data_IF_256243102741
#
_entry.id   IF_256243102741
#
_cell.length_a   1.000
_cell.length_b   1.000
_cell.length_c   1.000
_cell.angle_alpha   90.00
_cell.angle_beta   90.00
_cell.angle_gamma   90.00
#
_symmetry.space_group_name_H-M   'P 1'
#
loop_
_entity.id
_entity.type
_entity.pdbx_description
1 polymer ?
#
# COMPACT_ATOMS: atom_id res chain seq x y z
N UNK A 1 -17.10 -0.59 10.56
CA UNK A 1 -16.90 0.87 10.72
C UNK A 1 -17.39 1.55 11.66
N UNK A 2 -15.86 2.62 11.82
CA UNK A 2 -16.34 3.51 13.05
C UNK A 2 -16.44 5.13 11.88
N UNK A 3 -17.22 5.73 12.08
CA UNK A 3 -17.40 7.15 11.03
C UNK A 3 -17.35 8.14 12.07
N UNK A 4 -16.87 9.52 12.08
CA UNK A 4 -16.57 10.64 12.10
C UNK A 4 -16.77 11.77 11.36
N UNK A 5 -17.47 12.81 11.88
CA UNK A 5 -18.19 14.09 11.37
C UNK A 5 -17.51 15.22 11.23
N UNK A 6 -17.67 16.09 10.12
CA UNK A 6 -16.34 17.47 10.29
C UNK A 6 -14.97 17.38 10.46
N UNK A 7 -14.33 16.12 10.83
CA UNK A 7 -12.99 15.96 10.85
C UNK A 7 -11.89 16.14 10.16
N UNK A 8 -11.46 16.73 11.20
CA UNK A 8 -10.09 17.59 10.13
C UNK A 8 -9.11 16.34 9.42
N UNK A 9 -8.84 16.46 8.33
CA UNK A 9 -7.60 15.68 7.49
C UNK A 9 -6.12 16.02 7.97
N UNK A 10 -5.78 17.15 8.66
CA UNK A 10 -4.23 17.35 8.96
C UNK A 10 -3.40 16.18 9.41
N UNK A 11 -3.91 15.38 10.19
CA UNK A 11 -3.20 14.11 10.65
C UNK A 11 -3.29 12.92 9.64
N UNK A 12 -3.67 13.24 8.38
CA UNK A 12 -4.59 11.98 7.61
C UNK A 12 -3.53 12.43 6.31
N UNK A 13 -2.66 13.65 5.50
CA UNK A 13 -1.93 13.96 5.15
C UNK A 13 -0.77 14.67 5.37
N UNK A 14 0.40 14.18 4.53
CA UNK A 14 2.06 14.75 4.89
C UNK A 14 2.28 15.83 4.52
N UNK A 15 1.12 16.51 3.69
CA UNK A 15 1.69 17.97 3.74
C UNK A 15 0.64 18.72 4.78
N UNK A 16 0.35 18.23 5.21
CA UNK A 16 -0.32 18.47 7.10
C UNK A 16 -1.40 19.95 6.66
N UNK A 17 -1.92 19.79 5.53
CA UNK A 17 -2.81 20.61 5.08
C UNK A 17 -4.43 20.40 5.71
N UNK A 18 -4.98 21.65 6.28
CA UNK A 18 -5.87 21.44 7.27
C UNK A 18 -6.95 21.50 6.46
N UNK A 19 -7.78 20.88 6.00
CA UNK A 19 -9.01 20.48 5.08
C UNK A 19 -9.76 19.20 6.01
N UNK A 20 -11.12 19.10 5.96
CA UNK A 20 -12.22 18.59 6.71
C UNK A 20 -12.68 17.79 5.67
N UNK A 21 -13.40 16.30 6.34
CA UNK A 21 -14.17 15.88 5.41
C UNK A 21 -15.76 15.64 6.18
N UNK A 22 -16.54 15.64 5.45
CA UNK A 22 -18.03 15.65 6.03
C UNK A 22 -18.14 14.40 6.76
N UNK A 23 -17.50 13.49 6.39
CA UNK A 23 -17.59 11.59 6.98
C UNK A 23 -16.50 11.34 6.59
N UNK A 24 -15.52 10.89 7.87
CA UNK A 24 -14.42 10.33 7.38
C UNK A 24 -14.80 8.70 8.47
N UNK A 25 -14.97 7.80 7.58
CA UNK A 25 -15.25 6.38 7.81
C UNK A 25 -14.13 5.57 7.56
N UNK A 26 -13.63 4.46 9.21
CA UNK A 26 -12.75 3.83 9.36
C UNK A 26 -13.11 2.17 8.41
N UNK A 27 -12.53 1.61 7.80
CA UNK A 27 -12.85 0.14 7.39
C UNK A 27 -11.74 -0.42 7.74
N UNK A 28 -12.06 -1.33 8.21
CA UNK A 28 -10.98 -2.16 9.34
C UNK A 28 -10.62 -4.09 8.51
N UNK A 29 -11.59 -4.13 7.75
CA UNK A 29 -11.54 -5.26 6.59
C UNK A 29 -12.08 -5.19 5.66
N UNK A 30 -11.92 -6.11 4.65
CA UNK A 30 -12.19 -6.34 2.92
C UNK A 30 -14.15 -6.49 2.88
N UNK A 31 -14.58 -7.26 3.91
CA UNK A 31 -16.12 -7.27 4.06
C UNK A 31 -16.57 -5.38 4.37
N UNK A 32 -15.84 -4.76 5.57
CA UNK A 32 -16.37 -3.40 5.87
C UNK A 32 -16.16 -2.44 4.26
N UNK A 33 -15.23 -2.87 3.68
CA UNK A 33 -15.13 -1.77 2.31
C UNK A 33 -16.31 -2.56 0.99
N UNK A 34 -16.57 -3.52 1.35
CA UNK A 34 -17.69 -4.67 0.29
C UNK A 34 -19.24 -4.29 0.59
N UNK A 35 -19.13 -4.07 2.26
CA UNK A 35 -20.63 -3.64 2.35
C UNK A 35 -20.35 -1.98 2.69
N UNK A 36 -19.71 -1.57 2.76
CA UNK A 36 -20.05 0.32 2.20
C UNK A 36 -19.90 0.40 1.13
N UNK A 37 -19.53 -0.08 0.21
CA UNK A 37 -19.56 -0.09 -1.61
C UNK A 37 -21.24 -0.54 -2.19
N UNK A 38 -21.33 -1.57 -1.39
CA UNK A 38 -22.77 -1.79 -2.06
C UNK A 38 -24.09 -0.89 -1.16
N UNK A 39 -23.28 -0.55 0.24
CA UNK A 39 -24.65 0.08 0.79
C UNK A 39 -24.88 2.07 0.40
N UNK A 40 -23.58 2.34 0.17
CA UNK A 40 -23.27 3.98 -0.83
C UNK A 40 -22.57 4.36 -1.78
N UNK A 41 -22.42 3.20 -2.37
CA UNK A 41 -21.41 3.40 -3.56
C UNK A 41 -20.01 4.04 -3.82
N UNK A 42 -19.66 4.64 -4.50
CA UNK A 42 -18.28 5.31 -4.56
C UNK A 42 -18.03 6.36 -3.61
N UNK A 43 -16.96 6.54 -2.58
CA UNK A 43 -16.63 7.36 -1.84
C UNK A 43 -16.23 8.16 -2.23
N UNK A 44 -16.35 9.51 -1.80
CA UNK A 44 -15.51 10.99 -2.37
C UNK A 44 -14.35 10.72 -2.57
N UNK A 45 -13.74 10.22 -1.44
CA UNK A 45 -12.05 9.86 -1.78
C UNK A 45 -11.82 8.88 -0.76
N UNK A 46 -10.63 7.94 -1.10
CA UNK A 46 -10.28 6.73 -0.45
C UNK A 46 -8.82 6.70 -0.15
N UNK A 47 -8.79 6.97 1.17
CA UNK A 47 -7.85 7.24 2.06
C UNK A 47 -6.42 6.25 2.58
N UNK A 48 -5.52 6.18 2.15
CA UNK A 48 -4.04 5.16 2.49
C UNK A 48 -3.73 6.35 3.72
N UNK A 49 -2.51 5.88 3.92
CA UNK A 49 -1.47 6.93 4.54
C UNK A 49 -1.67 8.69 4.44
N UNK A 50 -1.77 9.07 2.91
CA UNK A 50 -2.00 10.18 2.62
C UNK A 50 -0.45 10.89 2.33
N UNK A 51 0.25 10.44 1.88
CA UNK A 51 1.61 10.45 1.41
C UNK A 51 1.39 10.76 0.41
N UNK A 52 1.14 10.78 -0.80
CA UNK A 52 0.96 10.97 -2.11
C UNK A 52 -0.47 11.75 -2.65
N UNK A 53 -0.82 12.46 -1.94
CA UNK A 53 -1.38 13.83 -2.18
C UNK A 53 -1.67 14.62 -2.10
N UNK A 54 -2.44 16.08 -2.51
CA UNK A 54 -2.84 17.39 -2.37
C UNK A 54 -4.33 17.72 -1.54
N UNK A 55 -4.46 18.03 -0.86
CA UNK A 55 -5.94 18.43 -0.75
C UNK A 55 -6.12 19.61 -0.94
N UNK A 56 -7.05 20.27 -1.75
CA UNK A 56 -7.38 21.70 -2.19
C UNK A 56 -8.08 22.56 -1.41
N UNK A 57 -9.27 21.98 -1.05
CA UNK A 57 -10.55 22.33 -0.17
C UNK A 57 -11.08 20.75 0.80
N UNK A 58 -12.20 21.21 1.46
CA UNK A 58 -12.49 20.46 2.10
C UNK A 58 -13.11 19.38 1.25
N UNK A 59 -13.46 18.22 1.89
CA UNK A 59 -14.00 16.91 1.04
C UNK A 59 -15.50 16.70 1.24
N UNK A 60 -16.24 17.32 0.85
CA UNK A 60 -18.13 17.07 1.13
C UNK A 60 -18.02 15.61 0.27
N UNK A 61 -18.79 14.95 1.35
CA UNK A 61 -19.22 13.30 1.29
C UNK A 61 -18.39 12.78 2.06
N UNK A 62 -17.90 11.19 1.85
CA UNK A 62 -17.28 10.23 2.39
C UNK A 62 -15.78 10.56 2.21
N UNK A 63 -15.05 10.08 2.78
CA UNK A 63 -13.90 10.12 2.90
C UNK A 63 -13.36 8.27 3.73
N UNK A 64 -13.17 7.45 2.94
CA UNK A 64 -13.11 6.00 3.24
C UNK A 64 -11.64 5.66 3.70
N UNK A 65 -11.13 5.65 4.82
CA UNK A 65 -10.12 5.62 5.54
C UNK A 65 -9.81 3.49 5.84
N UNK A 66 -9.02 3.25 5.18
CA UNK A 66 -8.11 1.90 4.73
C UNK A 66 -7.33 1.40 5.61
N UNK A 67 -7.63 1.17 6.48
CA UNK A 67 -7.47 0.52 7.82
C UNK A 67 -7.60 -0.94 8.01
N UNK A 68 -7.01 -2.07 6.96
CA UNK A 68 -7.33 -3.77 6.98
C UNK A 68 -5.79 -3.77 7.15
N UNK A 69 -5.63 -4.20 8.74
CA UNK A 69 -4.21 -4.65 9.68
C UNK A 69 -4.16 -6.20 9.48
N UNK A 70 -2.74 -6.71 9.00
CA UNK A 70 -3.06 -8.21 9.78
C UNK A 70 -1.80 -8.74 8.50
N UNK A 71 -0.39 -9.59 9.19
CA UNK A 71 0.40 -10.22 8.27
C UNK A 71 0.50 -12.01 8.05
N UNK A 72 0.45 -12.26 7.12
CA UNK A 72 0.15 -13.86 7.31
C UNK A 72 1.19 -14.59 6.31
N UNK A 73 1.98 -15.39 6.74
CA UNK A 73 2.67 -16.23 5.71
C UNK A 73 1.33 -17.24 4.90
N UNK A 74 1.93 -16.78 3.57
CA UNK A 74 0.47 -17.93 3.32
C UNK A 74 1.64 -18.44 2.03
N UNK A 75 2.50 -18.89 2.10
CA UNK A 75 3.43 -20.44 1.18
C UNK A 75 5.07 -19.75 1.95
N UNK A 76 5.36 -20.77 2.16
CA UNK A 76 6.54 -21.01 2.64
C UNK A 76 7.72 -22.23 1.97
N UNK A 77 9.35 -22.36 1.57
CA UNK A 77 10.00 -22.99 1.67
C UNK A 77 11.03 -22.27 2.52
N UNK A 78 12.30 -23.16 1.70
CA UNK A 78 13.48 -23.01 2.10
C UNK A 78 14.27 -22.14 1.87
N UNK A 79 13.67 -21.25 0.87
CA UNK A 79 15.12 -20.20 -0.17
C UNK A 79 13.55 -18.85 0.06
N UNK A 80 11.90 -19.31 -0.01
CA UNK A 80 11.29 -18.12 -0.49
C UNK A 80 10.47 -18.02 0.56
N UNK A 81 9.96 -17.09 1.12
CA UNK A 81 8.61 -16.87 1.87
C UNK A 81 7.66 -15.81 1.51
N UNK A 82 6.37 -15.83 1.19
CA UNK A 82 5.30 -15.10 0.63
C UNK A 82 3.94 -14.35 1.73
N UNK A 83 4.68 -13.41 1.77
CA UNK A 83 3.73 -12.87 3.48
C UNK A 83 3.04 -11.76 2.67
N UNK A 84 1.57 -11.92 3.21
CA UNK A 84 0.23 -11.26 2.89
C UNK A 84 0.11 -10.11 4.00
N UNK A 85 0.06 -8.93 3.38
CA UNK A 85 -0.04 -7.47 4.54
C UNK A 85 -1.15 -7.05 3.58
N UNK A 86 -1.94 -6.46 4.99
CA UNK A 86 -3.30 -6.04 5.08
C UNK A 86 -2.91 -4.00 4.46
N UNK A 87 -3.16 -3.58 3.56
CA UNK A 87 -3.59 -2.89 3.00
C UNK A 87 -3.31 -1.71 3.79
N UNK A 88 -3.97 -1.49 5.17
CA UNK A 88 -3.21 -0.37 6.15
C UNK A 88 -2.40 -0.63 7.01
N UNK A 89 -1.39 -1.25 6.82
CA UNK A 89 0.03 -1.90 7.68
C UNK A 89 0.99 -0.61 7.05
N UNK A 90 1.93 -0.04 7.91
CA UNK A 90 2.69 1.18 8.15
C UNK A 90 3.66 0.48 7.07
N UNK A 91 4.18 1.40 5.45
CA UNK A 91 5.10 0.31 4.66
C UNK A 91 6.48 -0.01 5.47
N UNK A 92 6.84 1.66 6.15
CA UNK A 92 8.07 1.46 6.59
C UNK A 92 8.64 0.28 7.57
N UNK A 93 7.58 0.29 8.66
CA UNK A 93 7.01 -0.43 9.42
C UNK A 93 7.03 -1.87 9.20
N UNK A 94 6.29 -2.36 8.12
CA UNK A 94 6.46 -3.47 7.42
C UNK A 94 7.83 -4.33 7.01
N UNK A 95 8.70 -3.16 6.47
CA UNK A 95 10.15 -2.98 6.18
C UNK A 95 11.11 -3.11 7.31
N UNK A 96 10.95 -2.40 8.09
CA UNK A 96 11.83 -2.96 9.23
C UNK A 96 11.16 -4.58 9.79
N UNK A 97 10.11 -4.61 10.37
CA UNK A 97 9.31 -6.05 10.19
C UNK A 97 10.29 -7.20 9.69
N UNK A 98 10.62 -6.87 7.99
CA UNK A 98 10.66 -8.04 7.76
C UNK A 98 12.40 -8.32 7.52
N UNK A 99 12.97 -7.04 8.04
CA UNK A 99 14.53 -7.37 8.29
C UNK A 99 14.76 -7.88 9.17
N UNK A 100 13.78 -7.75 10.62
CA UNK A 100 13.60 -8.15 12.02
C UNK A 100 13.72 -9.86 11.84
N UNK A 101 13.14 -10.13 10.85
CA UNK A 101 12.83 -11.81 10.43
C UNK A 101 14.19 -12.33 9.87
N UNK A 102 14.68 -11.72 9.18
CA UNK A 102 16.33 -11.96 8.66
C UNK A 102 15.25 -12.26 7.40
N UNK A 103 14.45 -11.23 6.43
CA UNK A 103 14.10 -11.71 5.16
C UNK A 103 14.53 -10.56 4.31
N UNK A 104 14.99 -10.66 3.29
CA UNK A 104 15.39 -9.81 1.71
C UNK A 104 14.30 -9.83 0.96
N UNK A 105 14.55 -7.89 0.42
CA UNK A 105 13.92 -7.94 -1.09
C UNK A 105 13.11 -6.27 -0.91
N UNK A 106 13.13 -6.03 0.64
CA UNK A 106 12.54 -4.72 0.73
C UNK A 106 13.20 -3.63 1.45
N UNK A 107 14.65 -3.70 1.57
CA UNK A 107 15.46 -2.68 2.01
C UNK A 107 15.76 -1.69 1.21
N UNK A 108 16.21 -1.32 0.04
CA UNK A 108 15.91 -0.65 -0.92
C UNK A 108 14.71 0.22 -0.40
N UNK A 109 13.57 0.25 -0.39
CA UNK A 109 12.18 0.42 -0.11
C UNK A 109 12.22 0.98 1.23
N UNK A 110 12.82 1.18 2.16
CA UNK A 110 13.18 1.64 3.90
C UNK A 110 12.79 3.31 3.42
N UNK A 111 12.38 3.25 4.85
CA UNK A 111 11.57 4.97 4.68
C UNK A 111 10.78 5.48 3.77
N UNK A 112 10.19 4.80 2.95
CA UNK A 112 9.00 5.33 2.32
C UNK A 112 7.70 5.69 2.61
N UNK A 113 7.41 6.55 2.78
CA UNK A 113 5.93 7.04 3.80
C UNK A 113 4.99 6.50 2.99
N UNK A 114 3.94 6.24 3.79
CA UNK A 114 2.24 5.61 3.76
C UNK A 114 2.26 4.35 3.86
N UNK A 115 1.41 3.46 3.25
CA UNK A 115 0.60 2.40 3.66
C UNK A 115 1.09 1.13 2.34
N UNK A 116 0.76 -0.21 3.09
CA UNK A 116 0.92 -0.61 1.58
C UNK A 116 -0.08 -0.95 0.67
N UNK A 117 -1.65 -0.86 1.29
CA UNK A 117 -2.00 -0.92 0.25
C UNK A 117 -2.23 0.32 -0.81
N UNK A 118 -1.10 1.31 -0.55
CA UNK A 118 -1.15 2.57 -1.55
C UNK A 118 0.21 2.04 -2.43
N UNK A 119 1.10 1.11 -2.04
CA UNK A 119 2.56 0.83 -2.31
C UNK A 119 2.20 0.39 -4.14
N UNK A 120 0.91 -0.68 -4.61
CA UNK A 120 0.70 -1.04 -5.67
C UNK A 120 0.32 -0.09 -6.98
N UNK A 121 -0.31 1.14 -6.30
CA UNK A 121 -0.45 1.85 -7.45
C UNK A 121 0.26 2.68 -8.33
N UNK A 122 1.15 3.04 -7.43
CA UNK A 122 2.43 3.74 -8.07
C UNK A 122 3.59 2.66 -8.29
N UNK A 123 3.51 1.49 -8.11
CA UNK A 123 4.71 0.53 -8.47
C UNK A 123 5.89 1.82 -7.80
N UNK A 124 5.73 1.51 -6.26
CA UNK A 124 6.70 2.20 -5.29
C UNK A 124 8.31 1.79 -5.80
N UNK A 125 8.92 2.86 -5.63
CA UNK A 125 10.48 2.13 -6.11
C UNK A 125 11.09 2.86 -5.62
N UNK A 126 12.83 2.56 -5.08
CA UNK A 126 13.81 3.80 -4.40
C UNK A 126 14.78 2.64 -4.79
N UNK A 127 16.09 3.33 -4.92
CA UNK A 127 17.47 2.94 -5.25
C UNK A 127 17.40 1.57 -5.88
N UNK A 128 17.11 1.76 -6.68
CA UNK A 128 17.24 0.82 -8.03
C UNK A 128 15.57 -0.45 -7.84
N UNK A 129 15.16 -0.48 -6.77
CA UNK A 129 14.01 -1.47 -6.78
C UNK A 129 13.25 -0.96 -6.97
N UNK A 130 12.21 -1.88 -7.12
CA UNK A 130 10.43 -1.47 -7.23
C UNK A 130 9.80 -2.72 -6.67
N UNK A 131 8.52 -2.32 -6.32
CA UNK A 131 7.66 -3.29 -5.98
C UNK A 131 7.32 -4.41 -6.70
N UNK A 132 7.33 -4.10 -7.69
CA UNK A 132 6.98 -5.47 -8.78
C UNK A 132 8.07 -6.36 -8.86
N UNK A 133 9.49 -6.20 -8.12
CA UNK A 133 10.25 -7.54 -8.09
C UNK A 133 10.02 -7.77 -6.73
N UNK A 134 9.01 -8.03 -6.28
CA UNK A 134 8.88 -8.72 -5.05
C UNK A 134 7.15 -9.22 -4.64
N UNK A 135 6.69 -8.03 -6.04
CA UNK A 135 5.13 -8.15 -5.74
C UNK A 135 4.93 -9.91 -6.42
N UNK A 136 3.72 -10.33 -5.76
CA UNK A 136 3.02 -11.61 -6.57
C UNK A 136 1.48 -11.22 -6.55
N UNK A 137 0.91 -10.79 -5.70
CA UNK A 137 -0.23 -10.49 -5.86
C UNK A 137 -0.87 -10.01 -5.48
N UNK A 138 -2.39 -8.75 -5.34
CA UNK A 138 -2.93 -7.83 -4.60
C UNK A 138 -4.49 -8.60 -4.49
N UNK A 139 -4.89 -8.24 -3.46
CA UNK A 139 -6.11 -8.77 -3.29
C UNK A 139 -7.42 -7.22 -3.11
N UNK A 140 -8.50 -7.19 -3.34
CA UNK A 140 -9.07 -6.03 -3.47
C UNK A 140 -11.20 -5.91 -3.30
N UNK A 141 -11.37 -4.69 -3.56
CA UNK A 141 -12.84 -4.63 -3.80
C UNK A 141 -12.98 -3.48 -4.89
N UNK A 142 -13.84 -4.31 -5.96
CA UNK A 142 -14.07 -3.38 -7.07
C UNK A 142 -15.32 -2.39 -6.54
N UNK A 143 -15.23 -0.89 -6.75
CA UNK A 143 -16.16 -0.20 -6.52
C UNK A 143 -17.98 0.15 -7.13
N UNK A 144 -17.80 -0.57 -8.57
CA UNK A 144 -18.79 -0.80 -9.16
C UNK A 144 -19.94 -1.35 -8.48
N UNK A 145 -19.56 -2.40 -7.67
CA UNK A 145 -20.44 -3.31 -7.02
C UNK A 145 -20.05 -3.98 -5.44
N UNK A 146 -18.94 -3.61 -5.85
CA UNK A 146 -18.79 -4.34 -4.22
C UNK A 146 -17.90 -5.72 -4.14
N UNK A 147 -17.77 -6.27 -5.53
CA UNK A 147 -17.02 -7.61 -5.50
C UNK A 147 -15.37 -7.62 -5.26
N UNK A 148 -15.06 -8.80 -5.00
CA UNK A 148 -13.88 -8.96 -4.46
C UNK A 148 -13.26 -9.46 -5.81
N UNK A 149 -11.80 -9.08 -5.73
CA UNK A 149 -11.43 -9.18 -7.05
C UNK A 149 -9.94 -9.75 -6.32
N UNK A 150 -8.92 -10.39 -6.67
CA UNK A 150 -7.54 -10.91 -6.89
C UNK A 150 -6.81 -10.38 -8.67
N UNK A 151 -5.87 -10.21 -7.91
CA UNK A 151 -4.85 -9.83 -9.02
C UNK A 151 -3.43 -9.99 -9.01
N UNK A 152 -3.25 -10.79 -10.24
CA UNK A 152 -1.45 -11.15 -10.33
C UNK A 152 -0.68 -10.04 -10.56
N UNK A 153 0.60 -10.07 -10.60
CA UNK A 153 1.74 -9.26 -10.88
C UNK A 153 1.67 -8.61 -12.34
N UNK A 154 1.42 -9.34 -13.29
CA UNK A 154 1.35 -9.51 -15.04
C UNK A 154 0.17 -8.89 -14.68
N UNK A 155 -1.08 -9.05 -14.42
CA UNK A 155 -2.38 -8.50 -14.47
C UNK A 155 -2.07 -6.92 -14.21
N UNK A 156 -1.16 -6.50 -12.85
CA UNK A 156 -0.72 -5.49 -12.46
C UNK A 156 -0.45 -4.31 -13.13
N UNK A 157 -0.31 -4.81 -14.58
CA UNK A 157 0.89 -3.80 -15.30
C UNK A 157 1.45 -2.96 -14.98
N UNK A 158 2.65 -3.51 -14.32
CA UNK A 158 2.90 -2.44 -13.47
C UNK A 158 4.30 -1.60 -14.57
N UNK A 159 4.20 0.10 -14.15
CA UNK A 159 5.50 0.22 -15.29
C UNK A 159 6.51 1.41 -14.15
N UNK A 160 6.98 1.84 -14.53
CA UNK A 160 7.88 3.33 -14.11
C UNK A 160 7.29 4.05 -13.12
N UNK A 161 6.45 3.87 -11.95
CA UNK A 161 5.31 4.88 -11.43
C UNK A 161 3.81 4.95 -11.83
N UNK A 162 3.61 4.11 -11.96
CA UNK A 162 2.39 3.26 -12.73
C UNK A 162 1.74 2.02 -12.64
N UNK A 163 1.02 1.61 -12.74
CA UNK A 163 0.07 0.32 -12.97
C UNK A 163 -1.40 0.27 -13.47
N UNK A 164 -1.79 -0.61 -13.29
CA UNK A 164 -3.13 -0.54 -13.97
C UNK A 164 -4.37 0.48 -13.14
N UNK A 165 -4.12 0.62 -11.60
CA UNK A 165 -4.94 1.15 -10.33
C UNK A 165 -4.53 3.09 -11.36
N UNK A 166 -3.63 3.17 -11.66
CA UNK A 166 -3.44 4.50 -12.65
C UNK A 166 -4.03 4.85 -13.60
N UNK A 167 -4.35 3.76 -14.44
CA UNK A 167 -5.14 3.76 -15.40
C UNK A 167 -6.58 3.48 -15.78
N UNK A 168 -6.94 1.89 -16.42
CA UNK A 168 -7.75 1.02 -16.26
C UNK A 168 -8.46 1.34 -15.29
N UNK A 169 -8.17 1.04 -14.38
CA UNK A 169 -8.64 1.31 -12.64
C UNK A 169 -8.96 2.39 -11.88
N UNK A 170 -8.34 3.26 -12.36
CA UNK A 170 -8.55 4.36 -11.57
C UNK A 170 -10.06 4.90 -11.41
N UNK A 171 -10.03 4.93 -10.11
CA UNK A 171 -10.99 5.06 -9.32
C UNK A 171 -12.48 3.75 -9.35
N UNK A 172 -11.68 2.45 -9.49
CA UNK A 172 -12.63 1.24 -10.09
C UNK A 172 -12.03 0.30 -8.97
N UNK A 173 -11.37 0.54 -7.82
CA UNK A 173 -10.90 -0.73 -6.83
C UNK A 173 -9.84 0.02 -5.84
N UNK A 174 -10.41 -0.69 -4.50
CA UNK A 174 -9.77 -0.70 -3.19
C UNK A 174 -9.12 -1.91 -3.10
N UNK A 175 -7.62 -1.71 -2.83
CA UNK A 175 -7.09 -2.27 -2.56
C UNK A 175 -7.23 -2.84 -0.99
N UNK A 176 -7.02 -4.03 -0.78
CA UNK A 176 -7.27 -4.22 0.62
C UNK A 176 -6.00 -5.29 1.66
N UNK A 177 -5.09 -5.84 0.72
CA UNK A 177 -4.08 -6.67 0.58
C UNK A 177 -3.28 -6.65 -0.53
N UNK A 178 -1.73 -7.10 0.30
CA UNK A 178 -0.98 -7.31 -0.83
C UNK A 178 0.46 -8.12 -0.47
N UNK A 179 0.47 -9.83 -1.27
CA UNK A 179 1.44 -10.45 -1.19
C UNK A 179 2.46 -10.02 -1.96
N UNK A 180 4.08 -10.60 -0.78
CA UNK A 180 5.37 -9.89 -1.41
C UNK A 180 5.96 -11.66 -1.36
N UNK A 181 6.78 -11.59 -2.21
CA UNK A 181 7.67 -12.54 -1.90
C UNK A 181 9.50 -12.04 -1.63
N UNK A 182 9.50 -12.60 -0.32
CA UNK A 182 10.50 -11.67 0.32
C UNK A 182 11.79 -13.71 0.21
N UNK A 183 12.62 -13.58 0.55
CA UNK A 183 13.88 -14.10 0.37
C UNK A 183 14.54 -14.61 1.60
N UNK A 184 14.80 -15.81 2.26
CA UNK A 184 15.27 -16.25 3.59
C UNK A 184 16.72 -16.18 3.63
N UNK A 185 17.50 -16.42 2.61
CA UNK A 185 18.94 -16.79 2.18
C UNK A 185 19.06 -16.44 1.31
N UNK A 186 20.30 -15.86 0.91
CA UNK A 186 21.29 -15.85 -0.52
C UNK A 186 20.49 -14.43 -0.64
N UNK A 187 20.35 -13.75 -0.30
CA UNK A 187 19.26 -12.31 -0.72
C UNK A 187 20.08 -11.16 -1.59
N UNK A 188 19.92 -10.91 -2.92
CA UNK A 188 19.70 -10.81 -3.82
C UNK A 188 20.11 -9.10 -3.57
N UNK A 189 21.49 -8.63 -3.22
CA UNK A 189 21.80 -7.22 -2.33
C UNK A 189 21.87 -6.37 -3.40
N UNK A 190 20.91 -5.27 -3.92
CA UNK A 190 21.19 -3.81 -4.88
C UNK A 190 21.75 -2.30 -3.94
N UNK A 191 23.04 -2.80 -4.15
CA UNK A 191 23.53 -1.70 -3.81
C UNK A 191 24.24 -1.15 -5.09
N UNK A 192 23.95 -1.16 -6.76
CA UNK A 192 24.87 -0.54 -7.82
C UNK A 192 23.98 0.64 -7.89
N UNK A 193 23.04 1.37 -6.56
CA UNK A 193 22.99 2.74 -6.77
C UNK A 193 24.01 3.70 -6.10
N UNK A 194 24.49 4.57 -6.60
CA UNK A 194 26.05 5.39 -6.45
C UNK A 194 25.89 5.74 -4.48
N UNK A 195 24.85 6.04 -4.28
CA UNK A 195 25.21 6.92 -2.81
C UNK A 195 25.18 6.01 -1.48
N UNK A 196 24.14 4.45 -2.06
CA UNK A 196 24.91 2.97 -1.69
C UNK A 196 26.06 3.07 -1.74
N UNK A 197 26.50 2.29 -2.55
CA UNK A 197 27.86 1.62 -2.65
C UNK A 197 28.75 2.71 -1.89
N UNK A 198 28.60 3.98 -1.93
CA UNK A 198 29.54 4.78 -1.29
C UNK A 198 29.82 4.90 0.10
N UNK A 199 28.53 4.41 0.69
CA UNK A 199 28.17 4.39 2.41
C UNK A 199 28.87 3.03 2.66
N UNK A 200 27.94 2.19 1.86
CA UNK A 200 28.59 0.70 2.48
C UNK A 200 30.46 0.67 2.58
N UNK A 201 30.93 1.34 1.27
CA UNK A 201 32.72 1.19 1.40
C UNK A 201 33.26 2.03 2.73
N UNK A 202 32.27 3.03 2.79
CA UNK A 202 32.76 3.98 4.34
C UNK A 202 32.61 3.29 5.47
N UNK A 203 31.43 1.74 5.53
CA UNK A 203 31.60 1.01 6.70
C UNK A 203 32.14 -0.13 6.64
N UNK A 204 32.64 -0.82 5.86
CA UNK A 204 32.95 -2.41 5.37
C UNK A 204 32.45 -2.99 3.93
#
# INVERSE_FOLDING_TARGET
>A
MIVQLNQSLVKHNTFGIDQKATRLIWAHSADDISAYVKHHGEPALVLGGGSNMLLTQDVEGDVLKIDVHGRRVVFENDEVVHIRFGAGENWHEVVLWTLMQGLGGLENLSLIPGNCGTAPVQNIGAYGVELKDVFVNCEGVLIENGAFFTLSKEEAKFGYRDSIFKNEWKGKAIITRMTLALTKKNHNLRTDYGSIQAELETRG
#
